data_IF_434046402609
#
_entry.id   IF_434046402609
#
_cell.length_a   1.000
_cell.length_b   1.000
_cell.length_c   1.000
_cell.angle_alpha   90.00
_cell.angle_beta   90.00
_cell.angle_gamma   90.00
#
_symmetry.space_group_name_H-M   'P 1'
#
loop_
_entity.id
_entity.type
_entity.pdbx_description
1 polymer ?
#
# COMPACT_ATOMS: atom_id res chain seq x y z
N UNK A 1 13.59 -6.23 20.16
CA UNK A 1 14.73 -7.24 18.86
C UNK A 1 15.52 -6.79 19.16
N UNK A 2 16.69 -6.74 20.53
CA UNK A 2 17.87 -6.15 20.08
C UNK A 2 18.95 -6.17 18.85
N UNK A 3 18.86 -7.24 18.73
CA UNK A 3 20.40 -7.53 17.60
C UNK A 3 19.47 -7.21 15.66
N UNK A 4 18.56 -7.02 15.84
CA UNK A 4 18.50 -7.54 14.38
C UNK A 4 17.91 -8.44 14.29
N UNK A 5 18.15 -9.88 14.79
CA UNK A 5 18.11 -11.24 14.49
C UNK A 5 16.76 -11.24 15.09
N UNK A 6 15.59 -12.20 14.01
CA UNK A 6 14.79 -12.82 14.17
C UNK A 6 14.53 -14.09 14.66
N UNK A 7 13.82 -14.53 15.47
CA UNK A 7 13.52 -15.77 15.76
C UNK A 7 13.46 -16.85 15.11
N UNK A 8 14.13 -18.19 14.47
CA UNK A 8 13.79 -18.64 13.42
C UNK A 8 12.38 -19.51 14.15
N UNK A 9 11.30 -19.41 13.01
CA UNK A 9 10.09 -19.91 13.37
C UNK A 9 10.16 -21.55 13.56
N UNK A 10 11.27 -22.28 12.97
CA UNK A 10 11.57 -23.34 13.21
C UNK A 10 11.80 -23.95 14.37
N UNK A 11 11.79 -23.16 15.17
CA UNK A 11 12.82 -23.77 16.38
C UNK A 11 12.06 -22.78 17.79
N UNK A 12 10.33 -22.23 17.42
CA UNK A 12 9.35 -21.76 18.31
C UNK A 12 8.65 -22.54 18.10
N UNK A 13 7.93 -23.18 19.41
CA UNK A 13 7.34 -24.66 19.05
C UNK A 13 5.88 -24.20 19.87
N UNK A 14 4.85 -24.49 19.72
CA UNK A 14 3.57 -24.51 20.61
C UNK A 14 3.10 -25.94 20.27
N UNK A 15 1.80 -26.34 21.59
CA UNK A 15 1.27 -27.11 21.89
C UNK A 15 -0.23 -27.07 21.04
N UNK A 16 -0.35 -27.46 20.03
CA UNK A 16 -2.03 -27.16 19.21
C UNK A 16 -2.53 -28.89 18.91
N UNK A 17 -3.84 -28.72 19.74
CA UNK A 17 -4.05 -30.13 19.36
C UNK A 17 -3.72 -31.09 20.06
N UNK A 18 -2.81 -31.21 21.78
CA UNK A 18 -1.87 -32.20 21.85
C UNK A 18 -0.53 -32.65 21.06
N UNK A 19 -0.61 -32.26 20.01
CA UNK A 19 0.69 -31.90 18.72
C UNK A 19 1.48 -31.27 19.10
N UNK A 20 2.66 -30.83 19.21
CA UNK A 20 3.66 -30.11 19.31
C UNK A 20 4.03 -29.61 17.79
N UNK A 21 3.91 -28.37 17.37
CA UNK A 21 4.11 -27.53 15.67
C UNK A 21 4.95 -26.62 16.01
N UNK A 22 5.89 -26.05 14.89
CA UNK A 22 6.03 -25.04 14.57
C UNK A 22 5.90 -24.01 14.60
N UNK A 23 6.48 -22.78 14.43
CA UNK A 23 5.57 -21.29 14.47
C UNK A 23 5.04 -21.25 13.60
N UNK A 24 5.31 -21.79 12.32
CA UNK A 24 4.91 -21.86 10.44
C UNK A 24 3.80 -23.00 10.68
N UNK A 25 3.98 -24.10 11.29
CA UNK A 25 2.97 -25.11 11.40
C UNK A 25 1.69 -24.30 12.23
N UNK A 26 2.02 -23.80 12.97
CA UNK A 26 1.00 -23.33 14.39
C UNK A 26 0.33 -22.38 12.79
N UNK A 27 0.79 -21.83 12.25
CA UNK A 27 -0.12 -20.47 11.26
C UNK A 27 -0.69 -21.42 10.40
N UNK A 28 -0.44 -22.05 9.78
CA UNK A 28 -0.84 -22.93 8.71
C UNK A 28 -2.10 -23.57 9.54
N UNK A 29 -2.18 -24.17 10.48
CA UNK A 29 -3.21 -24.90 11.15
C UNK A 29 -4.04 -24.06 11.58
N UNK A 30 -3.73 -22.74 12.30
CA UNK A 30 -5.17 -22.15 12.25
C UNK A 30 -5.48 -21.26 10.52
N UNK A 31 -4.82 -20.79 10.04
CA UNK A 31 -5.28 -20.75 8.32
C UNK A 31 -6.34 -21.68 8.00
N UNK A 32 -5.99 -22.65 7.82
CA UNK A 32 -7.31 -23.47 7.14
C UNK A 32 -8.17 -23.91 8.17
N UNK A 33 -7.97 -24.00 9.81
CA UNK A 33 -9.38 -23.52 10.57
C UNK A 33 -10.49 -22.46 10.11
N UNK A 34 -9.53 -21.43 9.45
CA UNK A 34 -10.38 -20.23 9.79
C UNK A 34 -11.17 -20.61 8.06
N UNK A 35 -10.70 -21.38 7.15
CA UNK A 35 -11.00 -21.66 5.96
C UNK A 35 -12.66 -22.62 6.12
N UNK A 36 -12.19 -23.87 7.12
CA UNK A 36 -13.57 -23.80 7.57
C UNK A 36 -14.77 -23.60 8.64
N UNK A 37 -14.26 -22.23 8.44
CA UNK A 37 -15.12 -20.90 9.24
C UNK A 37 -16.25 -20.21 8.06
N UNK A 38 -15.45 -20.25 6.52
CA UNK A 38 -15.83 -19.43 5.77
C UNK A 38 -15.32 -18.81 4.73
N UNK A 39 -14.53 -18.40 5.80
CA UNK A 39 -13.22 -16.86 5.27
C UNK A 39 -12.30 -17.49 3.75
N UNK A 40 -12.58 -16.25 3.18
CA UNK A 40 -11.84 -16.54 2.11
C UNK A 40 -10.77 -16.00 1.63
N UNK A 41 -10.05 -16.13 0.52
CA UNK A 41 -9.61 -14.92 -0.21
C UNK A 41 -10.37 -14.25 -1.04
N UNK A 42 -10.14 -13.26 -1.72
CA UNK A 42 -10.68 -12.08 -2.11
C UNK A 42 -9.89 -12.48 -3.95
N UNK A 43 -10.72 -13.25 -5.04
CA UNK A 43 -10.66 -13.45 -5.90
C UNK A 43 -8.89 -12.33 -6.38
N UNK A 44 -9.35 -10.93 -6.59
CA UNK A 44 -8.83 -10.03 -6.68
C UNK A 44 -8.28 -9.49 -5.94
N UNK A 45 -7.06 -9.37 -5.72
CA UNK A 45 -6.39 -8.18 -4.50
C UNK A 45 -6.53 -7.19 -4.04
N UNK A 46 -6.68 -6.53 -5.35
CA UNK A 46 -7.11 -4.58 -5.05
C UNK A 46 -8.58 -4.58 -4.23
N UNK A 47 -9.77 -5.25 -4.71
CA UNK A 47 -10.94 -5.14 -4.03
C UNK A 47 -10.76 -4.88 -2.51
N UNK A 48 -9.77 -5.12 -2.00
CA UNK A 48 -9.65 -5.32 -0.28
C UNK A 48 -9.03 -3.81 -0.12
N UNK A 49 -8.88 -3.05 -1.50
CA UNK A 49 -8.05 -1.64 -1.18
C UNK A 49 -9.27 -0.54 -2.16
N UNK A 50 -10.16 -0.76 -2.45
CA UNK A 50 -11.01 -0.07 -3.17
C UNK A 50 -12.31 0.46 -1.91
N UNK A 51 -12.29 1.23 -2.54
CA UNK A 51 -13.54 2.09 -1.34
C UNK A 51 -14.82 1.36 -1.35
N UNK A 52 -14.81 0.59 -1.76
CA UNK A 52 -16.39 -1.00 -1.69
C UNK A 52 -15.91 -1.65 -1.33
N UNK A 53 -14.57 -1.73 0.18
CA UNK A 53 -14.39 -2.50 0.14
C UNK A 53 -15.06 -3.50 2.04
N UNK A 54 -15.85 -2.96 2.08
CA UNK A 54 -16.57 -3.15 2.91
C UNK A 54 -17.20 -4.70 3.44
N UNK A 55 -17.98 -5.25 1.93
CA UNK A 55 -18.23 -6.77 1.63
C UNK A 55 -17.54 -7.77 1.66
N UNK A 56 -15.96 -7.11 1.62
CA UNK A 56 -14.81 -8.33 1.42
C UNK A 56 -15.08 -9.51 2.36
N UNK A 57 -14.80 -10.39 1.78
CA UNK A 57 -14.92 -11.86 2.28
C UNK A 57 -13.73 -12.30 3.10
N UNK A 58 -12.39 -11.33 3.08
CA UNK A 58 -11.16 -11.34 3.76
C UNK A 58 -11.80 -11.02 5.26
N UNK A 59 -12.72 -9.84 5.07
CA UNK A 59 -12.88 -8.90 6.27
C UNK A 59 -13.50 -9.95 7.78
N UNK A 60 -11.54 -9.99 8.77
CA UNK A 60 -12.13 -10.31 10.12
C UNK A 60 -12.56 -9.72 11.05
N UNK A 61 -12.02 -8.66 11.06
CA UNK A 61 -12.46 -7.86 12.07
C UNK A 61 -11.91 -6.07 11.23
N UNK A 62 -13.31 -5.24 11.24
CA UNK A 62 -13.29 -4.23 10.38
C UNK A 62 -13.58 -2.66 11.47
N UNK A 63 -12.74 -1.49 10.74
CA UNK A 63 -13.27 -0.18 11.93
C UNK A 63 -14.16 0.50 10.50
N UNK A 64 -15.30 0.33 10.28
CA UNK A 64 -15.83 1.09 9.19
C UNK A 64 -15.87 2.70 9.30
N UNK A 65 -15.13 2.95 8.45
CA UNK A 65 -14.68 4.58 8.48
C UNK A 65 -16.16 5.25 7.19
N UNK A 66 -16.32 6.71 7.24
CA UNK A 66 -17.50 7.46 6.54
C UNK A 66 -16.59 8.79 6.32
N UNK A 67 -16.43 9.28 5.19
CA UNK A 67 -16.32 10.63 4.83
C UNK A 67 -16.43 11.74 4.99
N UNK A 68 -17.63 11.35 6.01
CA UNK A 68 -18.44 12.46 6.56
C UNK A 68 -18.61 12.71 8.40
N UNK A 69 -18.67 11.08 8.53
CA UNK A 69 -19.13 11.04 10.25
C UNK A 69 -17.82 10.69 10.67
N UNK A 70 -16.97 9.53 10.30
CA UNK A 70 -16.09 8.80 11.06
C UNK A 70 -14.50 8.91 10.32
N UNK A 71 -13.91 10.03 9.70
CA UNK A 71 -12.79 10.33 9.21
C UNK A 71 -11.49 10.09 9.59
N UNK A 72 -10.63 9.47 9.22
CA UNK A 72 -9.04 9.00 9.69
C UNK A 72 -8.01 9.53 8.59
N UNK A 73 -6.92 9.63 9.10
CA UNK A 73 -5.67 10.21 8.83
C UNK A 73 -4.39 8.88 8.06
N UNK A 74 -5.14 7.88 8.27
CA UNK A 74 -4.27 6.75 8.16
C UNK A 74 -3.91 6.39 6.87
N UNK A 75 -4.87 7.10 5.79
CA UNK A 75 -4.01 7.24 4.34
C UNK A 75 -2.89 7.87 4.13
N UNK A 76 -2.32 8.59 5.19
CA UNK A 76 -1.29 9.22 4.98
C UNK A 76 -0.13 8.01 5.75
N UNK A 77 -0.12 7.13 6.38
CA UNK A 77 0.57 6.02 5.98
C UNK A 77 0.31 5.26 4.69
N UNK A 78 -0.24 5.09 4.21
CA UNK A 78 -0.44 4.18 2.81
C UNK A 78 -0.37 4.54 1.46
N UNK A 79 -0.30 6.00 1.40
CA UNK A 79 -0.28 6.90 0.11
C UNK A 79 0.59 7.96 0.54
N UNK A 80 1.62 8.22 -0.82
CA UNK A 80 2.39 9.57 -1.16
C UNK A 80 2.45 10.19 -2.63
N UNK A 81 2.15 10.67 -2.44
CA UNK A 81 2.48 11.71 -4.29
C UNK A 81 3.22 12.82 -3.84
N UNK A 82 3.98 13.11 -5.10
CA UNK A 82 4.37 14.37 -5.61
C UNK A 82 3.21 15.67 -5.47
N UNK A 83 3.96 16.47 -5.31
CA UNK A 83 2.26 18.03 -4.73
C UNK A 83 1.82 18.09 -6.42
N UNK A 84 2.65 18.15 -7.80
CA UNK A 84 1.77 18.03 -8.91
C UNK A 84 0.91 16.56 -9.33
N UNK A 85 1.33 15.62 -8.41
CA UNK A 85 0.40 14.67 -8.90
C UNK A 85 -0.74 14.39 -7.86
N UNK A 86 -1.02 15.06 -6.67
CA UNK A 86 -2.18 15.31 -5.93
C UNK A 86 -3.05 16.48 -6.58
N UNK A 87 -2.06 17.26 -6.73
CA UNK A 87 -2.68 18.52 -7.29
C UNK A 87 -3.95 18.31 -8.98
N UNK A 88 -3.22 17.27 -9.56
CA UNK A 88 -3.79 16.77 -11.01
C UNK A 88 -4.81 15.51 -10.62
N UNK A 89 -5.06 15.37 -9.56
CA UNK A 89 -6.18 14.41 -8.17
C UNK A 89 -6.83 15.13 -7.70
N UNK A 90 -6.69 16.65 -7.62
CA UNK A 90 -7.46 17.40 -7.04
C UNK A 90 -7.53 17.37 -5.03
N UNK A 91 -5.96 16.95 -4.76
CA UNK A 91 -5.95 16.12 -3.71
C UNK A 91 -4.80 17.02 -2.77
N UNK A 92 -4.01 17.23 -1.52
CA UNK A 92 -3.16 17.75 -0.90
C UNK A 92 -2.13 16.28 -1.70
N UNK A 93 -1.05 16.91 -1.34
CA UNK A 93 0.29 16.11 -1.86
C UNK A 93 1.02 15.94 -0.77
N UNK A 94 0.99 14.42 -0.54
CA UNK A 94 1.74 13.96 0.64
C UNK A 94 3.37 13.11 0.10
N UNK A 95 4.60 13.84 -0.19
CA UNK A 95 5.39 13.51 -0.86
C UNK A 95 6.22 13.18 0.33
N UNK A 96 6.47 11.79 0.61
CA UNK A 96 7.78 11.67 1.64
C UNK A 96 7.93 10.01 1.70
N UNK A 97 6.79 9.08 2.44
CA UNK A 97 7.15 7.52 2.14
C UNK A 97 7.23 7.37 0.64
N UNK A 98 8.50 6.39 0.45
CA UNK A 98 8.48 5.63 -0.71
C UNK A 98 8.78 4.24 -0.47
N UNK A 99 8.69 3.57 -1.39
CA UNK A 99 9.19 1.61 -1.06
C UNK A 99 10.40 1.86 -1.08
N UNK A 100 11.21 0.82 -0.69
CA UNK A 100 12.88 0.20 0.30
C UNK A 100 13.16 -0.20 -1.11
N UNK A 101 14.64 -0.10 -1.32
CA UNK A 101 15.41 -1.29 -2.48
C UNK A 101 14.68 -2.09 -1.87
N UNK A 102 14.77 -2.99 -0.64
CA UNK A 102 14.68 -4.64 -0.33
C UNK A 102 13.28 -4.70 -1.10
N UNK A 103 12.21 -3.74 -0.71
CA UNK A 103 10.79 -3.73 -1.07
C UNK A 103 10.66 -3.96 -2.44
N UNK A 104 11.41 -3.10 -3.38
CA UNK A 104 11.62 -3.65 -4.75
C UNK A 104 11.64 -4.57 -5.41
N UNK A 105 12.97 -5.11 -4.96
CA UNK A 105 13.69 -6.54 -5.11
C UNK A 105 12.73 -7.35 -4.77
N UNK A 106 11.69 -8.17 -3.16
CA UNK A 106 10.75 -8.30 -2.76
C UNK A 106 9.92 -8.45 -4.05
N UNK A 107 9.75 -7.43 -4.86
CA UNK A 107 7.97 -7.63 -5.78
C UNK A 107 9.43 -7.79 -6.91
N UNK A 108 10.56 -7.96 -6.88
CA UNK A 108 11.34 -8.58 -8.29
C UNK A 108 10.44 -7.28 -9.79
N UNK A 109 11.14 -5.99 -8.93
CA UNK A 109 10.67 -5.16 -9.72
C UNK A 109 11.42 -4.91 -11.09
N UNK A 110 10.74 -4.69 -12.09
CA UNK A 110 11.49 -4.75 -13.17
C UNK A 110 12.41 -5.63 -14.07
N UNK A 111 11.59 -6.77 -13.28
CA UNK A 111 12.01 -8.38 -14.33
C UNK A 111 11.20 -8.68 -14.55
N UNK A 112 11.38 -10.14 -15.15
CA UNK A 112 10.04 -10.82 -15.70
C UNK A 112 9.40 -11.45 -14.79
N UNK A 113 9.26 -11.61 -13.28
CA UNK A 113 8.99 -12.42 -12.63
C UNK A 113 8.41 -11.05 -11.48
N UNK A 114 8.24 -9.97 -11.40
CA UNK A 114 7.72 -9.17 -11.50
C UNK A 114 5.98 -9.44 -10.45
N UNK A 115 5.82 -9.31 -9.09
CA UNK A 115 4.63 -9.54 -8.70
C UNK A 115 3.64 -8.20 -9.24
N UNK A 116 2.65 -8.75 -9.57
CA UNK A 116 1.48 -7.55 -10.21
C UNK A 116 0.99 -7.07 -8.79
N UNK A 117 1.23 -7.41 -7.81
CA UNK A 117 0.76 -6.51 -6.43
C UNK A 117 1.83 -5.42 -6.54
N UNK A 118 2.86 -5.47 -7.27
CA UNK A 118 3.45 -4.07 -7.38
C UNK A 118 2.79 -3.03 -8.03
N UNK A 119 2.20 -3.21 -8.56
CA UNK A 119 1.30 -1.86 -9.50
C UNK A 119 -0.05 -1.44 -8.81
N UNK A 120 -0.40 -2.48 -8.19
CA UNK A 120 -1.48 -1.88 -7.11
C UNK A 120 -0.84 -1.21 -5.56
N UNK A 121 0.17 -1.72 -5.33
CA UNK A 121 0.84 -1.08 -4.36
C UNK A 121 1.35 0.42 -4.72
N UNK A 122 2.00 0.43 -5.69
CA UNK A 122 2.96 1.61 -6.11
C UNK A 122 2.99 2.49 -7.20
N UNK A 123 3.49 3.39 -6.81
CA UNK A 123 3.60 4.91 -8.75
C UNK A 123 5.26 4.23 -8.45
N UNK A 124 5.55 4.58 -10.08
CA UNK A 124 6.63 4.40 -10.68
C UNK A 124 6.30 4.64 -11.80
N UNK A 125 7.81 5.16 -12.25
CA UNK A 125 7.91 5.65 -13.78
C UNK A 125 7.15 6.95 -14.27
N UNK A 126 6.64 7.24 -14.99
CA UNK A 126 5.81 8.16 -15.52
C UNK A 126 4.51 7.95 -15.22
N UNK A 127 3.98 9.08 -14.80
CA UNK A 127 2.62 9.51 -13.85
C UNK A 127 1.53 10.07 -14.64
N UNK A 128 0.40 9.93 -14.93
CA UNK A 128 -0.91 10.26 -15.28
C UNK A 128 -1.52 10.65 -14.62
N UNK A 129 -2.54 11.42 -14.82
CA UNK A 129 -3.67 11.99 -14.20
C UNK A 129 -4.74 11.06 -14.50
N UNK A 130 -6.65 10.97 -13.70
CA UNK A 130 -7.02 10.15 -13.66
C UNK A 130 -8.31 10.40 -15.10
N UNK A 131 -7.68 11.16 -16.23
CA UNK A 131 -7.94 10.90 -17.62
C UNK A 131 -7.17 10.01 -18.17
N UNK A 132 -5.70 9.81 -18.10
CA UNK A 132 -4.80 9.21 -18.89
C UNK A 132 -3.67 10.26 -19.23
N UNK A 133 -3.66 11.52 -19.00
CA UNK A 133 -2.84 12.47 -19.63
C UNK A 133 -1.61 12.58 -18.61
N UNK A 134 -0.51 12.53 -18.89
CA UNK A 134 0.88 13.35 -18.81
C UNK A 134 0.96 14.13 -17.97
N UNK A 135 1.09 13.52 -15.96
CA UNK A 135 1.61 15.25 -15.58
C UNK A 135 2.99 15.63 -15.73
N UNK A 136 2.92 16.81 -15.43
CA UNK A 136 4.35 17.61 -15.57
C UNK A 136 4.34 18.35 -14.22
N UNK A 137 5.91 18.24 -14.09
CA UNK A 137 6.24 18.82 -12.97
C UNK A 137 5.98 20.89 -13.35
N UNK A 138 6.25 21.71 -12.63
CA UNK A 138 6.15 22.96 -12.71
C UNK A 138 6.87 24.03 -13.77
N UNK A 139 8.03 23.68 -13.70
CA UNK A 139 9.01 23.52 -14.63
C UNK A 139 8.41 23.22 -16.70
N UNK A 140 7.52 22.44 -16.72
CA UNK A 140 7.25 21.99 -17.56
C UNK A 140 7.87 20.22 -17.85
N UNK A 141 8.77 19.54 -17.39
CA UNK A 141 9.53 18.55 -17.50
C UNK A 141 8.09 17.38 -17.06
N UNK A 142 8.54 16.34 -17.65
CA UNK A 142 7.55 14.95 -17.57
C UNK A 142 8.01 14.21 -15.74
N UNK A 143 6.46 14.15 -14.62
CA UNK A 143 6.82 13.87 -13.64
C UNK A 143 7.01 12.44 -13.63
N UNK A 144 8.42 11.77 -13.32
CA UNK A 144 8.54 10.25 -12.99
C UNK A 144 8.85 10.40 -11.92
N UNK A 145 8.64 9.42 -10.80
CA UNK A 145 9.02 8.48 -9.97
C UNK A 145 9.78 7.70 -10.33
N UNK A 146 11.61 7.93 -10.04
CA UNK A 146 12.60 7.15 -9.58
C UNK A 146 12.54 5.73 -8.84
N UNK A 147 11.88 4.63 -8.93
CA UNK A 147 11.99 3.42 -7.68
C UNK A 147 13.48 3.43 -7.08
N UNK A 148 14.44 3.05 -8.31
CA UNK A 148 15.77 3.15 -7.48
C UNK A 148 16.80 3.92 -7.28
N UNK A 149 16.14 5.10 -7.19
CA UNK A 149 16.89 6.16 -6.74
C UNK A 149 16.88 6.55 -5.41
N UNK A 150 16.18 5.50 -4.60
CA UNK A 150 16.24 5.55 -3.32
C UNK A 150 17.58 5.93 -2.41
N UNK A 151 18.11 7.05 -1.62
CA UNK A 151 19.25 6.71 -0.21
C UNK A 151 19.02 7.38 0.75
N UNK A 152 19.89 7.40 1.69
CA UNK A 152 19.70 8.07 2.92
C UNK A 152 20.57 9.86 1.98
N UNK A 153 20.81 10.03 1.65
CA UNK A 153 21.28 11.12 0.97
C UNK A 153 21.04 11.52 -0.22
N UNK A 154 19.52 12.18 -0.38
CA UNK A 154 18.99 12.52 -1.48
C UNK A 154 19.09 13.89 -1.82
N UNK A 155 19.39 14.56 -0.81
CA UNK A 155 19.21 15.88 -0.21
C UNK A 155 19.93 16.70 -1.55
N UNK A 156 19.57 18.13 -2.10
CA UNK A 156 19.71 18.65 -3.56
C UNK A 156 20.29 17.61 -4.43
N UNK A 157 19.42 16.43 -4.70
CA UNK A 157 19.61 16.32 -5.98
C UNK A 157 18.51 16.34 -6.96
N UNK A 158 18.84 16.39 -8.22
CA UNK A 158 17.86 16.83 -9.14
C UNK A 158 16.27 16.07 -9.13
N UNK A 159 16.85 14.72 -8.52
CA UNK A 159 15.31 14.09 -7.92
C UNK A 159 15.23 13.69 -6.32
N UNK A 160 15.34 14.32 -5.62
CA UNK A 160 15.09 14.71 -4.47
C UNK A 160 13.69 14.74 -3.96
N UNK A 161 12.79 15.04 -5.20
CA UNK A 161 10.92 15.37 -5.15
C UNK A 161 10.80 13.91 -5.58
N UNK A 162 10.99 13.08 -6.78
CA UNK A 162 10.68 11.86 -7.12
C UNK A 162 11.49 10.26 -7.01
N UNK A 163 12.31 10.56 -6.00
CA UNK A 163 13.10 9.59 -5.88
C UNK A 163 12.17 8.52 -4.93
N UNK A 164 12.37 7.48 -5.40
CA UNK A 164 11.32 6.13 -4.82
C UNK A 164 10.02 5.93 -5.60
N UNK A 165 10.03 4.60 -5.61
CA UNK A 165 8.57 4.36 -6.05
C UNK A 165 6.99 4.80 -5.06
N UNK A 166 6.35 5.47 -5.55
CA UNK A 166 5.02 6.16 -3.97
C UNK A 166 4.09 4.83 -3.97
N UNK A 167 3.55 5.01 -2.47
CA UNK A 167 2.33 4.33 -1.94
C UNK A 167 1.43 4.86 -2.65
N UNK A 168 0.42 3.73 -3.32
CA UNK A 168 -0.82 3.69 -3.94
C UNK A 168 -1.79 3.31 -3.16
N UNK A 169 -1.08 1.75 -3.22
CA UNK A 169 -2.55 1.06 -2.35
C UNK A 169 -3.79 1.30 -2.22
N UNK A 170 -4.44 2.63 -1.96
CA UNK A 170 -5.82 2.48 -1.59
C UNK A 170 -6.23 3.44 -2.29
N UNK A 171 -7.48 3.27 -2.79
CA UNK A 171 -8.37 4.03 -3.92
C UNK A 171 -8.54 5.06 -3.73
N UNK A 172 -8.94 5.75 -4.08
CA UNK A 172 -9.45 7.43 -3.94
C UNK A 172 -10.79 7.62 -4.19
N UNK A 173 -12.02 7.88 -3.60
CA UNK A 173 -13.31 8.21 -3.89
C UNK A 173 -13.49 9.46 -4.96
N UNK A 174 -13.64 9.37 -6.25
CA UNK A 174 -13.72 10.48 -6.98
C UNK A 174 -15.35 11.01 -6.33
N UNK A 175 -16.43 10.40 -6.25
CA UNK A 175 -17.28 11.23 -5.66
C UNK A 175 -16.98 11.97 -4.22
N UNK A 176 -15.94 10.95 -3.60
CA UNK A 176 -15.81 12.11 -2.06
C UNK A 176 -15.22 13.18 -1.91
N UNK A 177 -16.07 14.43 -2.64
CA UNK A 177 -15.04 15.82 -2.51
C UNK A 177 -15.58 16.78 -1.05
N UNK A 178 -14.74 17.42 -0.80
CA UNK A 178 -14.72 19.08 0.02
C UNK A 178 -14.02 20.21 -0.42
N UNK A 179 -14.47 20.99 -0.13
CA UNK A 179 -14.34 22.72 -0.95
C UNK A 179 -13.79 22.41 -2.74
N UNK A 180 -14.30 21.39 -3.34
CA UNK A 180 -14.17 21.38 -4.87
C UNK A 180 -12.88 20.23 -4.80
N UNK A 181 -12.16 19.97 -3.75
CA UNK A 181 -11.05 18.65 -3.86
C UNK A 181 -12.09 17.20 -3.40
N UNK A 182 -11.03 16.29 -4.15
CA UNK A 182 -10.99 14.88 -3.71
C UNK A 182 -10.89 14.73 -1.91
N UNK A 183 -11.49 14.03 -1.25
CA UNK A 183 -11.31 13.57 0.34
C UNK A 183 -10.51 12.31 0.21
N UNK A 184 -9.83 11.85 0.78
CA UNK A 184 -8.67 10.87 1.13
C UNK A 184 -9.07 10.10 2.65
N UNK A 185 -10.72 10.13 3.15
CA UNK A 185 -10.93 10.22 4.08
C UNK A 185 -11.72 8.59 4.55
N UNK A 186 -11.80 8.00 3.68
CA UNK A 186 -12.93 7.20 3.60
C UNK A 186 -12.58 5.71 4.00
N UNK A 187 -11.01 5.70 3.86
CA UNK A 187 -10.42 4.38 3.92
C UNK A 187 -10.46 3.90 5.37
N UNK A 188 -10.70 3.03 5.33
CA UNK A 188 -10.84 1.90 6.00
C UNK A 188 -10.88 0.73 6.63
N UNK A 189 -9.93 0.00 6.52
CA UNK A 189 -10.03 -1.34 7.51
C UNK A 189 -8.51 -1.67 7.66
N UNK A 190 -8.83 -1.77 9.10
CA UNK A 190 -7.65 -2.75 10.03
C UNK A 190 -8.07 -4.05 9.80
N UNK A 191 -7.14 -4.91 9.48
CA UNK A 191 -7.38 -6.11 9.90
C UNK A 191 -6.47 -6.67 11.31
#
# INVERSE_FOLDING_TARGET
WTDGQRPDGKNIKFTVNGSELNAWETVIYYCDQLKTMGYKLEPEYETNFSIFNEPSVENVFTIPMNKTLYTNQMQYLFRSRHYNHAKAYGLSGENGPSATIEALETFGYETAEQDPRFDICYFAGIVHDLKGNIIKLDNGTVLEYLPWKVSLDITDTPYEQTAGARMKKYEVDPTATKDGKLMENDIVLFR
#
